data_IF_150999482243
#
_entry.id   IF_150999482243
#
_cell.length_a   1.000
_cell.length_b   1.000
_cell.length_c   1.000
_cell.angle_alpha   90.00
_cell.angle_beta   90.00
_cell.angle_gamma   90.00
#
_symmetry.space_group_name_H-M   'P 1'
#
loop_
_entity.id
_entity.type
_entity.pdbx_description
1 polymer ?
#
# COMPACT_ATOMS: atom_id res chain seq x y z
N UNK A 1 74.41 41.04 33.16
CA UNK A 1 74.40 41.10 31.76
C UNK A 1 73.39 40.27 31.60
N UNK A 2 72.77 41.19 30.63
CA UNK A 2 71.63 40.61 29.67
C UNK A 2 71.00 39.50 29.25
N UNK A 3 70.18 38.90 29.13
CA UNK A 3 69.50 37.63 28.59
C UNK A 3 68.03 38.11 28.46
N UNK A 4 67.52 38.33 27.03
CA UNK A 4 66.31 38.32 26.85
C UNK A 4 65.39 36.91 26.44
N UNK A 5 63.92 37.10 27.08
CA UNK A 5 63.47 36.23 26.76
C UNK A 5 62.55 36.27 26.56
N UNK A 6 62.03 35.77 25.09
CA UNK A 6 60.94 35.52 23.98
C UNK A 6 59.73 34.88 24.12
N UNK A 7 58.56 35.18 23.94
CA UNK A 7 57.65 34.48 24.35
C UNK A 7 57.08 33.41 23.57
N UNK A 8 56.05 32.78 23.86
CA UNK A 8 55.98 31.10 23.54
C UNK A 8 54.08 31.63 23.52
N UNK A 9 53.86 31.75 22.14
CA UNK A 9 52.61 31.39 22.01
C UNK A 9 51.91 30.62 22.02
N UNK A 10 51.18 29.72 22.48
CA UNK A 10 49.90 28.93 22.42
C UNK A 10 48.94 29.23 22.06
N UNK A 11 48.78 28.75 20.72
CA UNK A 11 47.51 28.76 20.05
C UNK A 11 46.66 27.19 20.81
N UNK A 12 45.71 27.74 20.90
CA UNK A 12 45.17 26.15 21.27
C UNK A 12 43.64 26.36 20.23
N UNK A 13 43.75 25.78 19.37
CA UNK A 13 42.67 25.82 18.02
C UNK A 13 41.61 24.84 18.62
N UNK A 14 40.28 25.66 18.74
CA UNK A 14 39.14 24.83 19.40
C UNK A 14 38.84 23.43 18.42
N UNK A 15 39.05 22.45 18.43
CA UNK A 15 38.70 21.36 17.60
C UNK A 15 38.17 20.47 18.01
N UNK A 16 37.29 20.79 19.06
CA UNK A 16 35.61 20.45 19.62
C UNK A 16 34.54 20.86 18.99
N UNK A 17 34.46 21.82 18.07
CA UNK A 17 33.06 22.62 17.62
C UNK A 17 32.83 21.78 16.15
N UNK A 18 33.47 21.05 15.26
CA UNK A 18 33.45 20.68 14.16
C UNK A 18 33.02 19.35 14.05
N UNK A 19 33.55 18.78 14.96
CA UNK A 19 33.14 17.02 15.45
C UNK A 19 31.41 16.88 15.86
N UNK A 20 30.98 17.64 16.62
CA UNK A 20 29.47 17.66 17.08
C UNK A 20 28.14 18.14 16.19
N UNK A 21 29.25 18.90 15.26
CA UNK A 21 27.90 19.07 14.08
C UNK A 21 27.40 18.01 13.24
N UNK A 22 28.67 17.09 12.54
CA UNK A 22 28.81 15.82 11.74
C UNK A 22 28.32 14.62 12.57
N UNK A 23 28.33 14.61 13.68
CA UNK A 23 27.23 13.47 14.66
C UNK A 23 25.64 13.50 14.07
N UNK A 24 25.35 14.80 14.65
CA UNK A 24 24.15 14.98 14.28
C UNK A 24 23.30 15.19 13.05
N UNK A 25 24.68 15.53 12.18
CA UNK A 25 24.19 15.62 11.29
C UNK A 25 23.78 13.55 10.79
N UNK A 26 24.77 13.46 11.13
CA UNK A 26 24.88 11.50 10.52
C UNK A 26 23.55 10.94 11.54
N UNK A 27 23.27 11.12 12.57
CA UNK A 27 22.10 10.79 13.10
C UNK A 27 20.73 11.15 12.66
N UNK A 28 20.75 12.42 12.28
CA UNK A 28 19.26 12.92 11.37
C UNK A 28 19.21 12.54 10.16
N UNK A 29 20.43 12.16 9.20
CA UNK A 29 19.98 11.58 8.18
C UNK A 29 19.78 9.96 7.82
N UNK A 30 20.10 9.65 9.44
CA UNK A 30 20.07 7.97 9.90
C UNK A 30 18.54 7.73 10.19
N UNK A 31 17.97 8.63 11.16
CA UNK A 31 16.27 9.09 11.38
C UNK A 31 15.49 8.77 10.42
N UNK A 32 15.91 9.79 9.04
CA UNK A 32 15.35 10.31 7.95
C UNK A 32 14.84 8.86 7.28
N UNK A 33 15.69 7.99 7.30
CA UNK A 33 15.57 7.09 5.99
C UNK A 33 14.82 5.97 6.63
N UNK A 34 15.07 5.80 7.92
CA UNK A 34 13.91 4.41 8.70
C UNK A 34 12.26 4.91 8.02
N UNK A 35 11.50 5.76 8.04
CA UNK A 35 9.98 5.78 7.57
C UNK A 35 9.92 6.27 6.50
N UNK A 36 8.64 5.49 6.21
CA UNK A 36 8.15 5.69 4.47
C UNK A 36 8.09 7.46 4.40
N UNK A 37 7.64 7.57 3.31
CA UNK A 37 7.78 9.19 2.50
C UNK A 37 5.90 9.76 3.14
N UNK A 38 6.06 10.92 3.17
CA UNK A 38 4.22 11.05 3.82
C UNK A 38 3.42 10.63 2.08
N UNK A 39 3.39 10.50 1.00
CA UNK A 39 3.22 9.69 -0.48
C UNK A 39 3.20 8.87 -0.06
N UNK A 40 3.95 8.04 0.16
CA UNK A 40 4.40 6.59 -0.01
C UNK A 40 3.22 5.74 1.62
N UNK A 41 2.79 6.68 2.69
CA UNK A 41 2.17 6.67 3.49
C UNK A 41 0.27 6.71 2.99
N UNK A 42 0.34 8.29 2.58
CA UNK A 42 -1.36 8.07 1.68
C UNK A 42 -1.23 7.54 0.96
N UNK A 43 -0.57 7.31 -0.31
CA UNK A 43 -0.99 6.35 -0.96
C UNK A 43 -1.38 4.98 -0.24
N UNK A 44 -0.71 3.97 0.36
CA UNK A 44 -0.72 3.21 1.65
C UNK A 44 -2.60 3.15 2.01
N UNK A 45 -2.66 4.03 2.74
CA UNK A 45 -4.09 4.13 3.66
C UNK A 45 -4.88 4.25 2.53
N UNK A 46 -4.75 5.04 1.51
CA UNK A 46 -6.07 5.33 0.70
C UNK A 46 -6.33 3.43 -0.07
N UNK A 47 -5.19 2.93 -0.62
CA UNK A 47 -5.03 1.64 -0.72
C UNK A 47 -5.74 0.74 0.19
N UNK A 48 -5.81 0.72 1.41
CA UNK A 48 -6.37 0.11 2.59
C UNK A 48 -7.56 0.41 2.89
N UNK A 49 -7.80 1.79 2.79
CA UNK A 49 -9.46 2.06 2.88
C UNK A 49 -10.34 2.05 1.71
N UNK A 50 -9.72 1.64 0.34
CA UNK A 50 -10.37 1.17 -0.89
C UNK A 50 -10.53 -0.49 -0.71
N UNK A 51 -9.53 -1.13 -0.34
CA UNK A 51 -9.40 -2.61 0.16
C UNK A 51 -10.78 -3.27 0.57
N UNK A 52 -10.83 -2.51 2.18
CA UNK A 52 -11.61 -2.06 3.07
C UNK A 52 -13.39 -2.48 3.15
N UNK A 53 -13.42 -2.04 2.44
CA UNK A 53 -14.61 -1.05 1.06
C UNK A 53 -15.27 -1.97 0.24
N UNK A 54 -14.06 -2.29 -0.57
CA UNK A 54 -14.23 -3.62 -1.55
C UNK A 54 -14.93 -4.71 -1.48
N UNK A 55 -14.29 -5.28 -0.43
CA UNK A 55 -14.45 -6.66 0.80
C UNK A 55 -15.91 -6.61 0.59
N UNK A 56 -16.31 -5.71 1.53
CA UNK A 56 -18.15 -6.07 1.92
C UNK A 56 -18.74 -5.88 0.96
N UNK A 57 -18.58 -4.62 -0.06
CA UNK A 57 -19.23 -4.40 -0.78
C UNK A 57 -19.38 -5.51 -2.16
N UNK A 58 -18.39 -6.09 -2.09
CA UNK A 58 -18.56 -7.37 -3.14
C UNK A 58 -19.38 -8.44 -2.84
N UNK A 59 -19.43 -8.32 -1.49
CA UNK A 59 -20.20 -9.88 -0.79
C UNK A 59 -21.18 -9.30 -0.54
N UNK A 60 -22.11 -8.28 -0.65
CA UNK A 60 -23.10 -7.37 -0.41
C UNK A 60 -23.55 -7.51 -1.73
N UNK A 61 -23.10 -7.15 -2.58
CA UNK A 61 -23.52 -7.37 -3.98
C UNK A 61 -24.08 -8.69 -5.19
N UNK A 62 -22.60 -9.59 -4.35
CA UNK A 62 -22.83 -11.22 -4.87
C UNK A 62 -24.13 -11.31 -3.91
N UNK A 63 -23.93 -11.40 -2.87
CA UNK A 63 -24.92 -12.11 -1.64
C UNK A 63 -26.88 -11.66 -2.52
N UNK A 64 -27.27 -10.37 -2.72
CA UNK A 64 -28.53 -9.77 -3.18
C UNK A 64 -28.86 -10.13 -4.81
N UNK A 65 -27.49 -9.93 -5.40
CA UNK A 65 -27.52 -10.25 -7.03
C UNK A 65 -27.79 -11.68 -7.34
N UNK A 66 -27.21 -12.52 -6.57
CA UNK A 66 -26.66 -14.19 -7.14
C UNK A 66 -27.31 -14.79 -6.13
N UNK A 67 -27.34 -14.65 -5.09
CA UNK A 67 -28.31 -15.71 -4.15
C UNK A 67 -29.37 -15.50 -3.67
N UNK A 68 -30.12 -13.80 -3.74
CA UNK A 68 -31.07 -13.55 -3.56
C UNK A 68 -32.07 -13.91 -4.61
N UNK A 69 -31.26 -13.06 -5.97
CA UNK A 69 -31.62 -13.01 -7.07
C UNK A 69 -32.65 -11.60 -7.21
N UNK A 70 -32.41 -10.70 -6.55
CA UNK A 70 -32.99 -9.68 -6.20
C UNK A 70 -32.16 -8.43 -6.39
N UNK A 71 -33.03 -7.93 -8.18
CA UNK A 71 -32.29 -6.90 -9.03
C UNK A 71 -32.87 -5.38 -9.23
N UNK A 72 -32.75 -4.72 -8.10
CA UNK A 72 -33.64 -3.44 -7.90
C UNK A 72 -32.57 -2.29 -8.12
N UNK A 73 -33.05 -1.60 -7.24
CA UNK A 73 -31.98 0.53 -7.63
C UNK A 73 -31.09 -0.15 -6.67
N UNK A 74 -31.25 -0.67 -5.45
CA UNK A 74 -30.11 -1.08 -4.67
C UNK A 74 -29.17 -1.74 -5.07
N UNK A 75 -29.32 -3.01 -5.42
CA UNK A 75 -28.18 -3.67 -6.21
C UNK A 75 -27.59 -3.55 -7.08
N UNK A 76 -28.26 -2.53 -8.52
CA UNK A 76 -27.67 -2.05 -9.35
C UNK A 76 -26.63 -0.78 -8.62
N UNK A 77 -27.14 0.12 -8.18
CA UNK A 77 -25.93 0.44 -7.27
C UNK A 77 -24.23 0.15 -6.52
N UNK A 78 -24.91 -1.16 -6.10
CA UNK A 78 -24.32 -1.68 -5.36
C UNK A 78 -22.97 -2.36 -6.68
N UNK A 79 -23.05 -2.60 -7.19
CA UNK A 79 -22.73 -3.24 -8.79
C UNK A 79 -21.91 -2.29 -9.66
N UNK A 80 -22.70 -1.14 -9.97
CA UNK A 80 -22.07 0.35 -10.15
C UNK A 80 -20.64 0.96 -9.36
N UNK A 81 -21.11 0.85 -7.84
CA UNK A 81 -20.02 1.21 -6.90
C UNK A 81 -19.00 0.51 -6.92
N UNK A 82 -19.19 -0.64 -6.73
CA UNK A 82 -18.06 -1.39 -7.12
C UNK A 82 -17.09 -1.46 -8.03
N UNK A 83 -17.72 -1.78 -9.41
CA UNK A 83 -17.13 -1.41 -11.01
C UNK A 83 -16.11 0.21 -10.84
N UNK A 84 -16.77 1.18 -10.43
CA UNK A 84 -15.88 2.40 -10.20
C UNK A 84 -15.22 2.17 -9.00
N UNK A 85 -15.31 2.41 -8.10
CA UNK A 85 -14.26 1.85 -6.74
C UNK A 85 -13.09 0.63 -7.29
N UNK A 86 -13.64 -0.16 -7.67
CA UNK A 86 -12.34 -1.03 -8.61
C UNK A 86 -11.64 -0.61 -10.05
N UNK A 87 -12.41 0.11 -10.48
CA UNK A 87 -11.62 0.97 -11.00
C UNK A 87 -10.22 2.32 -11.15
N UNK A 88 -10.79 2.66 -10.11
CA UNK A 88 -10.22 3.83 -9.58
C UNK A 88 -8.99 2.62 -8.33
N UNK A 89 -9.48 2.02 -8.22
CA UNK A 89 -8.15 1.36 -7.09
C UNK A 89 -7.52 0.64 -7.94
N UNK A 90 -7.82 0.02 -9.04
CA UNK A 90 -6.65 -0.02 -10.33
C UNK A 90 -5.81 1.10 -10.49
N UNK A 91 -5.85 2.01 -10.72
CA UNK A 91 -4.90 3.07 -11.32
C UNK A 91 -3.89 4.09 -10.07
N UNK A 92 -5.08 3.80 -8.62
CA UNK A 92 -4.38 4.42 -7.12
C UNK A 92 -3.19 3.12 -6.80
N UNK A 93 -3.60 1.80 -7.10
CA UNK A 93 -2.85 1.05 -7.24
C UNK A 93 -1.50 0.92 -8.06
N UNK A 94 -1.71 1.11 -9.05
CA UNK A 94 -0.30 1.52 -10.63
C UNK A 94 0.70 2.34 -10.06
N UNK A 95 -0.21 3.54 -9.49
CA UNK A 95 0.68 4.55 -9.57
C UNK A 95 1.29 4.48 -8.17
N UNK A 96 0.97 3.61 -7.06
CA UNK A 96 1.96 3.22 -5.75
C UNK A 96 2.81 2.33 -6.02
N UNK A 97 2.20 1.53 -6.83
CA UNK A 97 3.37 0.73 -7.36
C UNK A 97 4.61 1.48 -7.94
N UNK A 98 4.08 2.15 -9.13
CA UNK A 98 5.04 2.97 -9.92
C UNK A 98 6.44 3.95 -9.25
N UNK A 99 5.30 4.53 -7.97
CA UNK A 99 6.21 5.36 -6.82
C UNK A 99 7.08 4.84 -5.93
N UNK A 100 6.73 3.12 -5.32
CA UNK A 100 7.35 2.32 -4.93
C UNK A 100 8.64 2.07 -5.73
N UNK A 101 8.62 1.63 -6.61
CA UNK A 101 9.68 1.60 -7.58
C UNK A 101 10.55 2.23 -8.31
N UNK A 102 10.35 3.52 -8.53
CA UNK A 102 10.95 4.77 -8.45
C UNK A 102 11.73 5.64 -7.24
N UNK A 103 11.07 4.82 -5.76
CA UNK A 103 11.53 6.07 -5.01
C UNK A 103 12.13 5.11 -3.67
N UNK A 104 11.85 3.65 -3.82
CA UNK A 104 12.44 2.48 -3.23
C UNK A 104 11.62 2.75 -2.00
N UNK A 105 12.22 1.63 -0.87
CA UNK A 105 11.68 1.53 0.53
C UNK A 105 12.77 1.89 1.47
N UNK A 106 12.38 2.04 2.79
CA UNK A 106 13.11 2.36 3.68
C UNK A 106 13.76 1.19 3.84
N UNK A 107 15.32 0.45 4.75
CA UNK A 107 15.23 -0.79 4.56
C UNK A 107 14.52 -1.16 5.92
N UNK A 108 14.47 -2.58 6.32
CA UNK A 108 13.53 -3.20 7.17
C UNK A 108 13.74 -2.55 8.77
N UNK A 109 12.94 -2.93 9.37
CA UNK A 109 13.01 -2.40 10.51
C UNK A 109 13.87 -3.63 11.46
N UNK A 110 15.25 -3.02 12.43
CA UNK A 110 16.02 -3.46 12.90
C UNK A 110 15.61 -4.22 13.99
N UNK A 111 16.12 -5.69 14.02
CA UNK A 111 15.90 -6.73 14.29
C UNK A 111 14.83 -7.96 14.20
N UNK A 112 14.11 -7.33 13.00
CA UNK A 112 13.62 -8.48 12.68
C UNK A 112 14.24 -9.66 12.24
N UNK A 113 13.52 -10.88 12.61
CA UNK A 113 14.28 -11.82 12.04
C UNK A 113 14.45 -12.33 10.21
N UNK A 114 14.95 -13.25 10.06
CA UNK A 114 15.16 -13.22 8.32
C UNK A 114 13.92 -13.68 7.96
N UNK A 115 13.39 -14.97 8.38
CA UNK A 115 11.94 -15.13 7.64
C UNK A 115 11.16 -14.31 8.32
N UNK A 116 10.83 -13.14 9.34
CA UNK A 116 9.71 -12.05 9.37
C UNK A 116 10.27 -11.11 8.19
N UNK A 117 11.24 -11.29 7.85
CA UNK A 117 11.54 -10.30 6.75
C UNK A 117 10.72 -10.59 4.98
N UNK A 118 11.25 -12.19 5.28
CA UNK A 118 11.23 -12.91 3.75
C UNK A 118 9.29 -12.96 3.73
N UNK A 119 9.19 -13.26 4.90
CA UNK A 119 7.44 -13.13 5.03
C UNK A 119 6.12 -12.32 4.64
N UNK A 120 6.83 -11.02 5.51
CA UNK A 120 7.10 -9.77 5.23
C UNK A 120 6.85 -9.11 3.44
N UNK A 121 8.33 -9.44 3.00
CA UNK A 121 8.48 -8.99 1.47
C UNK A 121 7.65 -10.20 0.58
N UNK A 122 7.30 -11.03 1.13
CA UNK A 122 6.38 -11.72 0.20
C UNK A 122 4.76 -11.65 0.09
N UNK A 123 4.43 -11.28 0.97
CA UNK A 123 3.05 -10.91 0.93
C UNK A 123 2.81 -9.74 0.65
N UNK A 124 3.80 -8.78 0.88
CA UNK A 124 3.29 -7.08 -0.14
C UNK A 124 3.82 -7.66 -1.32
N UNK A 125 4.86 -7.99 -2.18
CA UNK A 125 4.68 -8.69 -3.41
C UNK A 125 3.60 -9.05 -3.92
N UNK A 126 2.83 -10.25 -3.25
CA UNK A 126 1.35 -10.82 -3.25
C UNK A 126 0.24 -10.05 -3.90
N UNK A 127 0.27 -9.00 -2.78
CA UNK A 127 -0.61 -8.25 -2.32
C UNK A 127 -0.68 -7.20 -3.60
N UNK A 128 0.67 -6.85 -3.87
CA UNK A 128 0.59 -5.55 -5.42
C UNK A 128 0.43 -6.59 -6.46
N UNK A 129 0.53 -7.49 -6.64
CA UNK A 129 0.59 -8.13 -7.77
C UNK A 129 -1.37 -8.23 -7.83
N UNK A 130 -1.86 -9.06 -7.24
CA UNK A 130 -3.07 -9.15 -7.04
C UNK A 130 -4.29 -8.19 -6.83
N UNK A 131 -3.60 -6.90 -6.34
CA UNK A 131 -4.37 -5.60 -6.51
C UNK A 131 -4.45 -4.82 -7.77
N UNK A 132 -3.47 -5.21 -8.66
CA UNK A 132 -3.72 -4.75 -9.71
C UNK A 132 -3.86 -5.94 -10.70
N UNK A 133 -3.84 -7.03 -10.71
CA UNK A 133 -4.78 -8.21 -11.72
C UNK A 133 -6.19 -8.65 -11.39
N UNK A 134 -6.30 -8.37 -9.93
CA UNK A 134 -8.08 -8.72 -9.45
C UNK A 134 -8.57 -7.47 -10.09
N UNK A 135 -8.44 -6.36 -9.97
CA UNK A 135 -9.76 -5.08 -10.55
C UNK A 135 -9.79 -5.16 -12.19
N UNK A 136 -8.38 -5.76 -12.80
CA UNK A 136 -7.90 -6.11 -14.04
C UNK A 136 -9.26 -7.15 -14.75
N UNK A 137 -9.12 -8.38 -13.84
CA UNK A 137 -9.94 -9.21 -14.27
C UNK A 137 -11.10 -8.88 -13.84
N UNK A 138 -11.71 -7.72 -13.05
CA UNK A 138 -13.17 -7.40 -13.24
C UNK A 138 -13.52 -6.91 -14.52
N UNK A 139 -12.81 -5.72 -14.51
CA UNK A 139 -12.32 -4.94 -15.81
C UNK A 139 -13.01 -5.24 -16.86
N UNK A 140 -12.29 -6.38 -17.27
CA UNK A 140 -12.11 -7.76 -18.89
C UNK A 140 -13.69 -8.77 -18.40
N UNK A 141 -13.79 -9.05 -16.84
CA UNK A 141 -15.37 -9.58 -16.91
C UNK A 141 -16.44 -9.04 -17.23
N UNK A 142 -16.62 -7.57 -17.29
CA UNK A 142 -17.73 -6.92 -16.97
C UNK A 142 -17.41 -6.41 -18.91
N UNK A 143 -16.30 -6.54 -19.05
CA UNK A 143 -16.30 -6.20 -20.88
C UNK A 143 -16.73 -7.38 -21.81
N UNK A 144 -16.24 -8.11 -21.21
CA UNK A 144 -16.61 -9.63 -21.68
C UNK A 144 -18.50 -10.34 -21.62
N UNK A 145 -19.10 -9.69 -20.67
CA UNK A 145 -20.22 -9.56 -20.09
C UNK A 145 -21.12 -8.64 -20.21
N UNK A 146 -21.17 -7.43 -21.30
CA UNK A 146 -21.75 -6.31 -22.05
C UNK A 146 -22.32 -5.33 -20.65
N UNK A 147 -21.65 -5.17 -19.19
CA UNK A 147 -22.40 -4.91 -18.37
C UNK A 147 -21.39 -3.36 -17.48
N UNK A 148 -20.38 -2.80 -18.55
CA UNK A 148 -19.49 -1.83 -18.59
C UNK A 148 -20.51 -0.43 -18.18
N UNK A 149 -21.51 -0.12 -17.92
CA UNK A 149 -22.61 0.95 -17.24
C UNK A 149 -22.49 1.20 -15.89
N UNK A 150 -22.35 2.09 -15.33
CA UNK A 150 -22.17 3.36 -14.42
C UNK A 150 -22.72 3.69 -13.92
N UNK A 151 -23.80 3.38 -12.77
CA UNK A 151 -25.24 4.46 -12.80
C UNK A 151 -26.20 4.98 -13.63
N UNK A 152 -25.47 3.93 -15.22
CA UNK A 152 -27.02 5.28 -16.18
C UNK A 152 -25.85 6.27 -16.68
N UNK A 153 -24.88 6.45 -16.29
CA UNK A 153 -24.35 8.13 -16.47
C UNK A 153 -23.20 8.36 -17.46
N UNK A 154 -22.37 6.64 -17.46
CA UNK A 154 -21.35 6.65 -18.55
C UNK A 154 -21.10 5.28 -18.63
N UNK A 155 -20.50 4.76 -19.53
CA UNK A 155 -19.83 3.43 -19.22
C UNK A 155 -18.30 3.18 -19.53
N UNK A 156 -18.21 2.44 -18.76
CA UNK A 156 -16.33 1.97 -18.90
C UNK A 156 -15.93 1.80 -20.04
N UNK A 157 -14.74 1.38 -20.77
CA UNK A 157 -14.52 1.59 -22.25
C UNK A 157 -14.09 0.15 -22.04
N UNK A 158 -14.60 -1.08 -23.53
CA UNK A 158 -14.64 -2.09 -23.38
C UNK A 158 -12.88 -2.62 -23.88
N UNK A 159 -12.75 -3.38 -22.96
CA UNK A 159 -10.84 -4.29 -23.13
C UNK A 159 -11.20 -5.61 -24.21
N UNK A 160 -12.58 -5.86 -24.15
CA UNK A 160 -12.89 -7.33 -24.85
C UNK A 160 -13.93 -7.66 -25.78
N UNK A 161 -14.58 -8.07 -26.81
CA UNK A 161 -15.61 -8.35 -27.21
C UNK A 161 -16.30 -9.15 -26.31
N UNK A 162 -17.54 -9.51 -26.53
CA UNK A 162 -18.55 -10.44 -25.65
C UNK A 162 -18.78 -12.15 -26.16
N UNK A 163 -18.49 -11.80 -24.82
CA UNK A 163 -18.64 -13.50 -24.65
C UNK A 163 -19.02 -14.70 -23.43
N UNK A 164 -20.42 -15.10 -23.20
CA UNK A 164 -20.66 -15.02 -21.90
C UNK A 164 -19.77 -16.03 -21.04
N UNK A 165 -19.27 -17.47 -21.91
CA UNK A 165 -18.57 -18.44 -21.50
C UNK A 165 -17.16 -18.30 -20.70
N UNK A 166 -16.58 -17.13 -21.43
CA UNK A 166 -15.29 -16.19 -20.77
C UNK A 166 -15.29 -15.54 -19.80
N UNK A 167 -16.64 -14.61 -19.89
CA UNK A 167 -17.02 -13.77 -18.23
C UNK A 167 -17.33 -14.62 -16.97
N UNK A 168 -18.00 -15.86 -17.59
CA UNK A 168 -18.31 -16.44 -16.11
C UNK A 168 -17.60 -17.18 -15.69
N UNK A 169 -15.86 -17.30 -16.54
CA UNK A 169 -14.63 -18.06 -16.08
C UNK A 169 -14.00 -16.53 -15.49
N UNK A 170 -13.71 -15.41 -15.85
CA UNK A 170 -12.76 -14.60 -15.74
C UNK A 170 -13.95 -13.75 -14.24
N UNK A 171 -14.69 -14.00 -14.37
CA UNK A 171 -15.68 -13.30 -12.99
C UNK A 171 -15.42 -14.26 -11.98
N UNK A 172 -15.46 -15.87 -11.89
CA UNK A 172 -15.26 -16.78 -10.86
C UNK A 172 -13.64 -16.72 -10.29
N UNK A 173 -12.55 -16.47 -11.21
CA UNK A 173 -10.92 -16.09 -10.92
C UNK A 173 -11.26 -14.99 -10.02
N UNK A 174 -11.50 -13.95 -10.41
CA UNK A 174 -12.00 -12.54 -9.85
C UNK A 174 -12.55 -12.57 -8.58
N UNK A 175 -13.17 -13.26 -8.64
CA UNK A 175 -14.06 -13.65 -7.31
C UNK A 175 -13.28 -14.41 -6.06
N UNK A 176 -12.18 -15.44 -6.52
CA UNK A 176 -11.63 -16.49 -6.34
C UNK A 176 -9.98 -15.55 -5.23
N UNK A 177 -10.24 -14.46 -6.23
CA UNK A 177 -8.43 -14.22 -6.03
C UNK A 177 -8.90 -13.09 -5.18
N UNK A 178 -10.26 -12.57 -5.17
CA UNK A 178 -10.84 -11.46 -3.99
C UNK A 178 -10.54 -12.00 -2.96
N UNK A 179 -10.59 -13.30 -2.85
CA UNK A 179 -10.88 -13.96 -1.30
C UNK A 179 -9.64 -14.14 -0.73
N UNK A 180 -8.66 -14.27 -1.46
CA UNK A 180 -6.82 -14.46 -1.15
C UNK A 180 -6.35 -13.38 -1.11
N UNK A 181 -7.06 -11.93 -1.69
CA UNK A 181 -6.75 -10.56 -1.34
C UNK A 181 -7.15 -10.68 0.40
N UNK A 182 -8.30 -10.88 0.86
CA UNK A 182 -8.88 -11.02 1.67
C UNK A 182 -8.42 -11.29 3.03
N UNK A 183 -7.87 -12.67 2.64
CA UNK A 183 -7.38 -13.44 3.65
C UNK A 183 -5.39 -13.03 3.80
N UNK A 184 -4.89 -12.47 2.78
CA UNK A 184 -3.71 -12.04 2.73
C UNK A 184 -4.10 -10.59 3.64
N UNK A 185 -4.31 -9.83 3.24
CA UNK A 185 -4.82 -8.42 3.48
C UNK A 185 -5.40 -8.58 5.27
N UNK A 186 -5.97 -9.84 6.07
CA UNK A 186 -6.11 -10.39 7.38
C UNK A 186 -4.75 -10.60 7.86
N UNK A 187 -3.80 -11.36 7.47
CA UNK A 187 -2.84 -12.02 7.69
C UNK A 187 -1.73 -10.77 7.22
N UNK A 188 -1.37 -9.55 6.74
CA UNK A 188 -0.30 -8.68 6.73
C UNK A 188 -1.15 -7.18 8.49
N UNK A 189 -2.79 -7.09 8.51
CA UNK A 189 -2.99 -6.57 9.35
C UNK A 189 -2.64 -7.20 10.75
N UNK A 190 -2.95 -8.21 10.87
CA UNK A 190 -2.58 -9.39 12.22
C UNK A 190 -0.86 -9.31 12.26
N UNK A 191 -0.65 -9.35 11.34
CA UNK A 191 1.17 -9.12 12.38
C UNK A 191 1.14 -7.64 12.16
N UNK A 192 0.90 -6.40 11.69
CA UNK A 192 1.22 -5.64 12.42
C UNK A 192 0.43 -5.29 13.27
N UNK A 193 -0.70 -5.61 13.72
CA UNK A 193 -1.06 -5.45 15.27
C UNK A 193 0.03 -5.96 15.92
N UNK A 194 0.34 -7.53 15.72
CA UNK A 194 1.30 -8.12 16.58
C UNK A 194 2.29 -7.77 17.04
N UNK A 195 3.32 -6.91 16.03
CA UNK A 195 4.01 -5.89 15.66
C UNK A 195 4.18 -4.81 16.94
N UNK A 196 2.69 -4.26 16.58
CA UNK A 196 2.42 -3.21 17.18
C UNK A 196 1.88 -3.41 18.56
N UNK A 197 1.45 -4.12 19.30
CA UNK A 197 0.99 -4.52 20.66
C UNK A 197 1.70 -5.50 21.56
N UNK A 198 2.09 -6.45 20.58
CA UNK A 198 2.81 -7.56 21.39
C UNK A 198 4.32 -7.40 21.40
N UNK A 199 5.03 -7.20 20.56
CA UNK A 199 6.60 -6.85 20.35
C UNK A 199 6.72 -5.34 20.34
N UNK A 200 6.00 -4.32 20.39
CA UNK A 200 6.21 -2.83 20.42
C UNK A 200 7.28 -2.77 19.87
N UNK A 201 7.27 -3.03 18.64
CA UNK A 201 8.43 -2.11 17.45
C UNK A 201 8.07 -1.71 16.47
N UNK A 202 8.81 -0.94 15.75
CA UNK A 202 8.69 0.41 14.68
C UNK A 202 7.74 0.03 14.02
N UNK A 203 7.79 -0.66 13.11
CA UNK A 203 7.05 -1.59 11.95
C UNK A 203 5.65 -0.72 11.57
N UNK A 204 4.27 -1.08 12.56
CA UNK A 204 3.43 -0.01 12.08
C UNK A 204 3.86 1.52 12.46
N UNK A 205 4.83 1.77 13.04
CA UNK A 205 4.80 3.63 13.02
C UNK A 205 5.39 3.67 11.84
N UNK A 206 6.21 3.30 11.33
CA UNK A 206 6.71 3.82 10.47
C UNK A 206 5.67 4.16 9.14
N UNK A 207 4.31 3.92 9.20
CA UNK A 207 3.59 3.84 8.19
C UNK A 207 2.17 4.67 8.80
N UNK A 208 2.32 4.96 10.20
CA UNK A 208 1.24 5.94 10.84
C UNK A 208 1.97 7.45 10.47
N UNK A 209 0.96 8.74 10.45
CA UNK A 209 1.12 10.18 10.34
C UNK A 209 1.92 10.34 11.66
N UNK A 210 3.13 11.14 11.13
CA UNK A 210 4.07 11.58 12.41
C UNK A 210 2.69 12.44 13.55
N UNK A 211 2.83 12.46 14.96
CA UNK A 211 1.86 13.36 15.54
C UNK A 211 2.75 14.69 15.63
N UNK A 212 2.78 16.00 14.74
CA UNK A 212 3.29 17.15 15.25
C UNK A 212 3.18 17.47 17.38
#
# INVERSE_FOLDING_TARGET
MVATGGPVDAGEEPSGRIQMHDHDRMTTAGIGQRVYSPVARRLHWATAAGVLVMIPLGIAMTYRGNSMNVWDGLTNALYSTHKLLGFLLLWLMAGRLAYRLLRGAPPDEPGLLWWQKAASHTVHWLLYGLLLVVPLLGWIGVSLYPSLGIFGLFDLPALAAPSEAAAKRVLALHGWLAWLIGALAAVHIGAALHHHLILKDGVLRRMLPKRG
#
